data_IF_282938934743
#
_entry.id   IF_282938934743
#
_cell.length_a   1.000
_cell.length_b   1.000
_cell.length_c   1.000
_cell.angle_alpha   90.00
_cell.angle_beta   90.00
_cell.angle_gamma   90.00
#
_symmetry.space_group_name_H-M   'P 1'
#
loop_
_entity.id
_entity.type
_entity.pdbx_description
1 polymer ?
#
# COMPACT_ATOMS: atom_id res chain seq x y z
N UNK A 1 -0.80 -3.89 -38.36
CA UNK A 1 -1.55 -3.65 -37.81
C UNK A 1 -2.02 -5.17 -36.52
N UNK A 2 -1.99 -4.80 -35.42
CA UNK A 2 -2.38 -5.61 -34.35
C UNK A 2 -3.67 -5.70 -34.57
N UNK A 3 -4.64 -6.86 -34.58
CA UNK A 3 -5.59 -7.00 -33.96
C UNK A 3 -6.26 -6.50 -33.24
N UNK A 4 -7.70 -6.04 -33.39
CA UNK A 4 -8.38 -5.46 -32.26
C UNK A 4 -9.92 -5.85 -32.21
N UNK A 5 -10.38 -6.44 -30.66
CA UNK A 5 -9.59 -6.21 -29.83
C UNK A 5 -8.31 -7.32 -29.68
N UNK A 6 -7.61 -7.23 -28.54
CA UNK A 6 -6.39 -8.11 -28.42
C UNK A 6 -6.89 -9.55 -28.19
N UNK A 7 -6.58 -10.39 -27.64
CA UNK A 7 -7.27 -11.79 -27.46
C UNK A 7 -6.73 -11.48 -26.18
N UNK A 8 -8.02 -12.27 -25.10
CA UNK A 8 -7.71 -12.05 -23.87
C UNK A 8 -6.65 -12.64 -23.00
N UNK A 9 -6.18 -11.98 -22.05
CA UNK A 9 -5.30 -12.38 -21.18
C UNK A 9 -5.40 -13.72 -20.47
N UNK A 10 -4.39 -14.58 -20.52
CA UNK A 10 -3.74 -15.90 -20.00
C UNK A 10 -4.87 -16.16 -18.44
N UNK A 11 -5.17 -17.24 -18.04
CA UNK A 11 -5.67 -17.14 -16.69
C UNK A 11 -4.31 -16.92 -15.78
N UNK A 12 -3.22 -17.50 -16.08
CA UNK A 12 -2.02 -17.15 -15.13
C UNK A 12 -2.21 -15.69 -14.67
N UNK A 13 -2.11 -14.85 -16.15
CA UNK A 13 -1.45 -13.28 -16.20
C UNK A 13 -2.84 -12.85 -15.34
N UNK A 14 -3.96 -13.25 -15.37
CA UNK A 14 -5.28 -12.65 -14.59
C UNK A 14 -5.16 -13.21 -13.05
N UNK A 15 -4.59 -14.16 -12.96
CA UNK A 15 -4.16 -15.16 -11.17
C UNK A 15 -3.37 -14.11 -10.38
N UNK A 16 -2.31 -13.41 -11.63
CA UNK A 16 -0.75 -12.83 -10.70
C UNK A 16 -1.71 -11.53 -10.76
N UNK A 17 -2.48 -10.49 -11.72
CA UNK A 17 -2.55 -9.56 -11.19
C UNK A 17 -3.40 -9.39 -9.82
N UNK A 18 -4.51 -10.00 -9.99
CA UNK A 18 -5.64 -9.99 -9.20
C UNK A 18 -4.79 -10.36 -7.22
N UNK A 19 -3.78 -11.63 -7.66
CA UNK A 19 -2.62 -11.81 -6.49
C UNK A 19 -2.11 -10.45 -5.73
N UNK A 20 -1.35 -9.93 -7.19
CA UNK A 20 -0.27 -8.65 -6.58
C UNK A 20 -1.33 -7.42 -5.76
N UNK A 21 -2.35 -7.21 -6.94
CA UNK A 21 -3.05 -6.06 -6.36
C UNK A 21 -3.95 -6.27 -4.64
N UNK A 22 -4.06 -7.57 -4.77
CA UNK A 22 -4.20 -7.87 -3.10
C UNK A 22 -2.92 -7.94 -2.15
N UNK A 23 -1.74 -8.24 -2.41
CA UNK A 23 -0.68 -7.90 -1.86
C UNK A 23 -0.37 -6.57 -1.70
N UNK A 24 -0.43 -5.27 -2.73
CA UNK A 24 -0.46 -4.29 -2.59
C UNK A 24 -1.48 -3.37 -1.74
N UNK A 25 -2.44 -4.28 -1.67
CA UNK A 25 -3.65 -3.13 -0.68
C UNK A 25 -3.93 -3.82 0.72
N UNK A 26 -2.41 -4.25 1.01
CA UNK A 26 -2.73 -5.03 2.83
C UNK A 26 -2.65 -4.01 3.31
N UNK A 27 -3.30 -3.77 4.49
CA UNK A 27 -3.69 -2.35 5.36
C UNK A 27 -1.89 -1.99 6.31
N UNK A 28 -1.43 -2.78 5.97
CA UNK A 28 0.31 -2.69 6.80
C UNK A 28 0.75 -1.74 5.14
N UNK A 29 0.60 -1.20 4.13
CA UNK A 29 1.08 -0.71 3.39
C UNK A 29 0.80 0.82 3.51
N UNK A 30 -0.95 0.69 3.55
CA UNK A 30 -0.97 2.04 3.22
C UNK A 30 -1.69 2.78 3.83
N UNK A 31 -2.45 1.77 5.36
CA UNK A 31 -2.65 2.39 6.63
C UNK A 31 -1.52 3.85 6.74
N UNK A 32 -2.16 4.64 6.90
CA UNK A 32 -1.77 6.37 7.13
C UNK A 32 -1.96 6.61 8.85
N UNK A 33 -1.32 7.66 9.44
CA UNK A 33 -1.84 8.28 10.33
C UNK A 33 -1.26 9.56 10.54
N UNK A 34 -1.61 10.96 11.27
CA UNK A 34 -0.96 11.99 11.33
C UNK A 34 -0.09 11.97 12.33
N UNK A 35 1.50 12.67 11.69
CA UNK A 35 2.48 12.70 12.94
C UNK A 35 2.06 13.81 13.94
N UNK A 36 2.19 13.20 15.21
CA UNK A 36 1.89 14.16 15.96
C UNK A 36 3.02 15.58 16.39
N UNK A 37 4.36 15.43 15.81
CA UNK A 37 5.16 16.66 15.40
C UNK A 37 4.96 17.44 14.73
N UNK A 38 4.27 17.56 13.42
CA UNK A 38 4.21 17.79 12.56
C UNK A 38 2.89 18.51 11.88
N UNK A 39 2.34 17.10 11.83
CA UNK A 39 0.62 17.18 11.45
C UNK A 39 0.91 16.11 10.08
N UNK A 40 1.73 15.80 9.51
CA UNK A 40 1.46 15.19 8.13
C UNK A 40 1.12 13.83 8.23
N UNK A 41 0.33 13.56 7.12
CA UNK A 41 0.02 11.95 7.02
C UNK A 41 1.21 11.49 6.79
N UNK A 42 1.50 10.60 7.56
CA UNK A 42 2.74 9.36 7.05
C UNK A 42 2.77 7.85 7.48
N UNK A 43 2.78 7.13 6.67
CA UNK A 43 2.83 5.32 6.39
C UNK A 43 3.06 5.25 7.87
N UNK A 44 2.07 4.41 8.74
CA UNK A 44 2.02 3.86 10.03
C UNK A 44 3.57 3.06 10.54
N UNK A 45 3.95 2.03 9.25
CA UNK A 45 5.28 1.34 9.39
C UNK A 45 6.25 2.30 9.77
N UNK A 46 6.49 4.02 9.21
CA UNK A 46 7.14 5.06 9.47
C UNK A 46 7.15 5.65 10.92
N UNK A 47 6.28 5.63 11.42
CA UNK A 47 5.43 6.31 12.25
C UNK A 47 5.93 5.54 13.73
N UNK A 48 6.31 6.06 15.14
CA UNK A 48 6.69 5.61 16.31
C UNK A 48 5.41 5.65 16.95
N UNK A 49 4.58 4.87 17.91
CA UNK A 49 3.69 5.02 18.95
C UNK A 49 3.90 6.41 19.59
N UNK A 50 3.39 6.81 19.99
CA UNK A 50 3.63 7.98 21.44
C UNK A 50 3.67 7.05 22.64
N UNK A 51 2.99 6.78 22.64
CA UNK A 51 3.08 5.71 24.07
C UNK A 51 4.27 5.26 24.67
N UNK A 52 5.12 4.82 23.68
CA UNK A 52 6.36 4.42 23.23
C UNK A 52 7.41 5.30 23.03
N UNK A 53 6.99 6.21 23.05
CA UNK A 53 8.08 7.65 23.04
C UNK A 53 8.62 8.37 24.30
N UNK A 54 9.94 8.05 24.68
CA UNK A 54 10.49 7.84 25.44
C UNK A 54 11.70 9.87 25.84
N UNK A 55 11.61 10.11 24.87
CA UNK A 55 11.77 11.41 24.61
C UNK A 55 11.39 12.50 25.16
N UNK A 56 11.82 13.89 25.64
CA UNK A 56 11.17 14.96 25.96
C UNK A 56 10.78 15.53 24.13
N UNK A 57 9.15 15.89 24.29
CA UNK A 57 8.62 16.58 22.77
C UNK A 57 8.78 18.44 23.45
#
# INVERSE_FOLDING_TARGET
DTPFPPSPASEDTLHRILTNSSKAVQPDRFLESGCAVCGRLTPVKELTKLASFRGNL
#
